data_IF_150747386603
#
_entry.id   IF_150747386603
#
_cell.length_a   1.000
_cell.length_b   1.000
_cell.length_c   1.000
_cell.angle_alpha   90.00
_cell.angle_beta   90.00
_cell.angle_gamma   90.00
#
_symmetry.space_group_name_H-M   'P 1'
#
loop_
_entity.id
_entity.type
_entity.pdbx_description
1 polymer ?
#
# COMPACT_ATOMS: atom_id res chain seq x y z
N UNK A 1 -17.04 47.45 10.92
CA UNK A 1 -17.25 47.08 12.26
C UNK A 1 -17.90 45.54 11.88
N UNK A 2 -17.15 44.65 11.15
CA UNK A 2 -17.17 42.82 11.02
C UNK A 2 -15.98 42.35 12.27
N UNK A 3 -15.99 41.68 13.01
CA UNK A 3 -15.39 40.83 13.95
C UNK A 3 -14.71 39.89 13.15
N UNK A 4 -13.72 39.43 12.37
CA UNK A 4 -13.15 38.42 13.38
C UNK A 4 -13.64 36.80 12.91
N UNK A 5 -13.57 36.39 11.79
CA UNK A 5 -13.30 34.78 11.79
C UNK A 5 -12.13 34.15 12.05
N UNK A 6 -12.32 34.13 13.61
CA UNK A 6 -11.01 33.56 13.90
C UNK A 6 -11.33 32.34 13.53
N UNK A 7 -10.32 31.62 12.85
CA UNK A 7 -9.90 30.10 12.33
C UNK A 7 -9.39 29.67 13.63
N UNK A 8 -10.17 28.38 14.32
CA UNK A 8 -10.08 27.99 15.29
C UNK A 8 -8.67 26.86 14.46
N UNK A 9 -7.51 27.51 14.31
CA UNK A 9 -6.47 26.25 14.22
C UNK A 9 -6.55 25.53 15.99
N UNK A 10 -7.53 24.13 15.46
CA UNK A 10 -7.68 23.26 16.67
C UNK A 10 -5.45 22.68 17.07
N UNK A 11 -5.11 23.25 17.55
CA UNK A 11 -3.63 23.06 18.19
C UNK A 11 -4.15 21.32 18.79
N UNK A 12 -3.72 20.65 17.67
CA UNK A 12 -4.21 18.65 18.14
C UNK A 12 -2.62 18.47 18.94
N UNK A 13 -2.85 18.70 20.12
CA UNK A 13 -1.51 18.41 21.10
C UNK A 13 -1.01 17.23 20.81
N UNK A 14 -0.40 16.45 21.48
CA UNK A 14 0.43 15.33 21.21
C UNK A 14 -0.45 14.36 21.11
N UNK A 15 -1.24 14.40 22.51
CA UNK A 15 -1.95 13.53 22.54
C UNK A 15 -3.19 12.88 21.19
N UNK A 16 -3.54 14.50 20.81
CA UNK A 16 -4.83 14.25 20.14
C UNK A 16 -4.07 13.74 18.73
N UNK A 17 -2.35 13.76 18.56
CA UNK A 17 -2.19 13.38 17.29
C UNK A 17 -2.06 11.71 17.31
N UNK A 18 -1.32 11.32 18.47
CA UNK A 18 -1.45 9.96 18.62
C UNK A 18 -3.30 9.42 19.05
N UNK A 19 -4.17 10.00 19.17
CA UNK A 19 -5.26 9.32 19.29
C UNK A 19 -5.47 9.32 17.70
N UNK A 20 -5.30 10.27 16.98
CA UNK A 20 -5.75 9.97 15.37
C UNK A 20 -4.80 9.38 14.66
N UNK A 21 -3.70 8.94 14.74
CA UNK A 21 -3.02 7.77 14.02
C UNK A 21 -3.55 6.38 14.94
N UNK A 22 -3.85 6.09 16.12
CA UNK A 22 -4.37 4.80 16.30
C UNK A 22 -5.54 4.91 15.90
N UNK A 23 -6.47 5.64 15.78
CA UNK A 23 -7.63 5.74 14.96
C UNK A 23 -7.54 5.05 13.39
N UNK A 24 -6.13 5.85 12.49
CA UNK A 24 -6.06 5.59 11.47
C UNK A 24 -5.40 4.37 11.61
N UNK A 25 -4.76 3.38 12.02
CA UNK A 25 -4.46 2.78 12.42
C UNK A 25 -5.48 1.53 11.98
N UNK A 26 -6.48 1.67 13.02
CA UNK A 26 -7.91 0.58 13.00
C UNK A 26 -8.47 0.43 11.76
N UNK A 27 -8.68 1.85 11.15
CA UNK A 27 -9.58 2.14 10.14
C UNK A 27 -8.57 1.73 8.78
N UNK A 28 -7.54 1.67 8.92
CA UNK A 28 -6.85 0.81 8.24
C UNK A 28 -6.83 -0.42 7.80
N UNK A 29 -6.92 -1.45 9.09
CA UNK A 29 -7.13 -2.77 9.02
C UNK A 29 -8.48 -3.01 8.92
N UNK A 30 -9.06 -2.59 9.23
CA UNK A 30 -10.92 -2.62 9.09
C UNK A 30 -11.13 -2.42 7.85
N UNK A 31 -10.63 -1.20 7.04
CA UNK A 31 -10.74 -1.12 5.42
C UNK A 31 -10.01 -2.70 4.71
N UNK A 32 -8.86 -2.69 5.06
CA UNK A 32 -7.97 -3.76 4.26
C UNK A 32 -8.52 -4.99 4.56
N UNK A 33 -9.48 -5.44 5.97
CA UNK A 33 -10.24 -6.62 5.76
C UNK A 33 -11.44 -6.43 5.52
N UNK A 34 -12.30 -5.68 4.91
CA UNK A 34 -13.57 -5.57 4.51
C UNK A 34 -12.80 -5.59 2.79
N UNK A 35 -11.79 -5.42 2.38
CA UNK A 35 -11.62 -6.00 0.68
C UNK A 35 -11.73 -6.97 0.30
N UNK A 36 -11.52 -8.38 1.32
CA UNK A 36 -12.23 -9.80 1.09
C UNK A 36 -13.73 -9.87 0.45
N UNK A 37 -14.35 -8.73 1.19
CA UNK A 37 -15.64 -9.03 0.82
C UNK A 37 -16.35 -8.28 -0.77
N UNK A 38 -15.85 -6.97 -0.38
CA UNK A 38 -16.32 -5.89 -1.18
C UNK A 38 -15.79 -5.75 -2.22
N UNK A 39 -14.43 -6.50 -3.28
CA UNK A 39 -13.41 -5.91 -3.70
C UNK A 39 -12.80 -7.01 -4.19
N UNK A 40 -13.02 -8.48 -3.77
CA UNK A 40 -12.09 -9.51 -4.07
C UNK A 40 -11.29 -9.52 -5.60
N UNK A 41 -11.67 -9.06 -6.65
CA UNK A 41 -11.03 -9.11 -7.75
C UNK A 41 -9.95 -8.54 -8.09
N UNK A 42 -10.18 -7.14 -7.12
CA UNK A 42 -9.07 -6.26 -6.81
C UNK A 42 -7.96 -7.08 -6.21
N UNK A 43 -8.18 -7.90 -4.84
CA UNK A 43 -7.32 -8.57 -4.47
C UNK A 43 -6.61 -9.83 -5.11
N UNK A 44 -7.46 -10.27 -5.89
CA UNK A 44 -6.98 -11.62 -6.78
C UNK A 44 -5.57 -11.01 -8.19
N UNK A 45 -5.52 -9.98 -8.11
CA UNK A 45 -4.34 -9.29 -9.29
C UNK A 45 -3.07 -9.42 -8.27
N UNK A 46 -3.09 -9.44 -6.97
CA UNK A 46 -2.11 -9.78 -5.94
C UNK A 46 -2.10 -11.46 -5.92
N UNK A 47 -3.03 -12.03 -5.55
CA UNK A 47 -3.57 -13.95 -5.43
C UNK A 47 -2.91 -14.63 -6.39
N UNK A 48 -3.21 -14.20 -7.79
CA UNK A 48 -2.72 -15.23 -9.16
C UNK A 48 -1.58 -15.24 -9.06
N UNK A 49 -1.14 -14.27 -9.54
CA UNK A 49 0.35 -14.30 -9.57
C UNK A 49 1.47 -14.91 -8.29
N UNK A 50 0.61 -14.55 -7.09
CA UNK A 50 1.51 -15.12 -6.16
C UNK A 50 1.24 -16.52 -5.86
N UNK A 51 0.55 -17.08 -6.24
CA UNK A 51 -0.22 -18.49 -6.21
C UNK A 51 1.09 -19.45 -7.46
N UNK A 52 0.70 -18.90 -8.73
CA UNK A 52 1.48 -19.40 -9.88
C UNK A 52 2.69 -19.00 -9.70
N UNK A 53 3.50 -18.39 -8.82
CA UNK A 53 4.58 -18.28 -8.33
C UNK A 53 5.09 -19.75 -7.23
N UNK A 54 4.33 -19.70 -6.63
CA UNK A 54 4.70 -21.26 -5.51
C UNK A 54 3.98 -22.53 -6.20
N UNK A 55 3.51 -22.41 -7.63
CA UNK A 55 3.16 -23.75 -8.11
C UNK A 55 4.53 -23.98 -9.11
N UNK A 56 5.46 -22.84 -9.32
CA UNK A 56 6.76 -23.09 -9.98
C UNK A 56 7.46 -23.34 -8.51
N UNK A 57 7.83 -22.62 -7.95
CA UNK A 57 8.49 -23.41 -6.48
C UNK A 57 8.62 -24.93 -6.41
N UNK A 58 6.96 -25.24 -6.34
CA UNK A 58 7.07 -26.35 -5.59
C UNK A 58 7.50 -27.36 -6.46
N UNK A 59 7.24 -26.80 -7.95
CA UNK A 59 7.31 -28.11 -9.11
C UNK A 59 9.24 -27.72 -9.17
N UNK A 60 9.88 -26.62 -8.72
CA UNK A 60 11.34 -26.92 -8.92
C UNK A 60 11.84 -27.63 -7.85
N UNK A 61 10.99 -28.23 -6.67
CA UNK A 61 11.38 -28.55 -5.55
C UNK A 61 12.16 -27.31 -4.67
N UNK A 62 11.84 -26.56 -4.44
CA UNK A 62 12.44 -25.29 -3.73
C UNK A 62 12.42 -25.60 -2.29
N UNK A 63 11.29 -26.17 -1.63
CA UNK A 63 10.95 -26.61 -0.62
C UNK A 63 11.25 -27.85 0.11
N UNK A 64 11.70 -28.59 -0.95
CA UNK A 64 12.47 -29.75 -0.23
C UNK A 64 13.53 -29.69 1.08
N UNK A 65 14.38 -28.52 0.57
CA UNK A 65 15.52 -28.31 2.07
C UNK A 65 15.81 -27.12 1.62
N UNK A 66 16.27 -26.42 2.35
CA UNK A 66 17.16 -25.21 3.13
C UNK A 66 17.99 -25.02 1.79
N UNK A 67 18.57 -25.71 1.58
CA UNK A 67 19.88 -25.94 1.03
C UNK A 67 19.15 -25.63 -0.24
N UNK A 68 18.28 -26.46 -1.53
CA UNK A 68 17.37 -26.25 -2.21
C UNK A 68 16.96 -25.35 -2.34
N UNK A 69 16.36 -24.52 -1.55
CA UNK A 69 15.45 -23.13 -1.26
C UNK A 69 16.98 -22.32 -1.80
N UNK A 70 17.88 -22.51 -0.98
CA UNK A 70 19.04 -21.25 -1.28
C UNK A 70 19.83 -21.06 -2.92
N UNK A 71 19.91 -22.57 -2.79
CA UNK A 71 20.25 -22.70 -4.67
C UNK A 71 19.04 -22.42 -5.86
N UNK A 72 18.28 -22.65 -5.51
CA UNK A 72 17.23 -22.23 -6.67
C UNK A 72 16.56 -20.28 -6.37
N UNK A 73 16.90 -20.18 -5.37
CA UNK A 73 16.82 -18.69 -5.10
C UNK A 73 16.81 -17.58 -5.74
N UNK A 74 17.93 -17.69 -7.16
CA UNK A 74 18.07 -17.09 -8.14
C UNK A 74 17.62 -17.89 -9.55
N UNK A 75 17.04 -18.76 -9.61
CA UNK A 75 16.84 -19.34 -10.53
C UNK A 75 15.54 -18.13 -11.46
N UNK A 76 16.20 -18.18 -13.00
CA UNK A 76 15.58 -17.76 -14.30
C UNK A 76 13.95 -17.72 -14.12
N UNK A 77 13.65 -19.00 -13.99
CA UNK A 77 12.28 -19.20 -13.96
C UNK A 77 11.40 -18.71 -13.01
N UNK A 78 11.86 -19.26 -11.42
CA UNK A 78 11.16 -18.15 -10.58
C UNK A 78 10.99 -16.68 -10.64
N UNK A 79 12.06 -16.22 -11.01
CA UNK A 79 12.04 -14.78 -11.08
C UNK A 79 11.20 -14.50 -12.39
N UNK A 80 11.06 -15.20 -13.34
CA UNK A 80 10.02 -14.60 -14.35
C UNK A 80 8.51 -14.50 -13.56
N UNK A 81 8.51 -15.65 -13.09
CA UNK A 81 7.13 -14.95 -12.01
C UNK A 81 7.29 -14.23 -10.84
N UNK A 82 8.49 -14.05 -10.32
CA UNK A 82 8.98 -12.95 -9.65
C UNK A 82 8.46 -11.66 -9.97
N UNK A 83 8.77 -11.25 -10.55
CA UNK A 83 8.33 -9.74 -11.47
C UNK A 83 7.26 -9.62 -11.81
N UNK A 84 6.36 -10.64 -12.50
CA UNK A 84 4.76 -10.38 -12.47
C UNK A 84 3.78 -10.63 -11.09
N UNK A 85 4.72 -11.07 -10.14
CA UNK A 85 4.01 -11.40 -8.65
C UNK A 85 4.25 -9.62 -8.30
N UNK A 86 5.63 -9.18 -8.20
CA UNK A 86 5.74 -7.29 -7.58
C UNK A 86 4.52 -6.94 -8.29
N UNK A 87 4.81 -7.09 -10.05
CA UNK A 87 4.05 -5.80 -10.62
C UNK A 87 2.19 -5.91 -9.91
N UNK A 88 1.57 -7.36 -10.49
CA UNK A 88 0.38 -7.60 -9.31
C UNK A 88 0.34 -6.94 -7.79
N UNK A 89 1.31 -7.23 -7.03
CA UNK A 89 1.24 -7.11 -6.18
C UNK A 89 0.90 -5.33 -5.63
N UNK A 90 1.59 -4.55 -6.76
CA UNK A 90 2.10 -2.87 -6.86
C UNK A 90 0.35 -2.44 -7.18
N UNK A 91 0.13 -3.19 -8.84
CA UNK A 91 -1.39 -3.03 -9.08
C UNK A 91 -2.06 -2.99 -7.80
N UNK A 92 -2.13 -4.03 -7.62
CA UNK A 92 -3.50 -4.64 -6.26
C UNK A 92 -3.60 -3.45 -5.17
N UNK A 93 -2.04 -2.99 -4.11
CA UNK A 93 -1.91 -2.00 -3.47
C UNK A 93 -2.93 -0.67 -4.36
N UNK A 94 -2.37 0.14 -5.20
CA UNK A 94 -2.92 1.18 -5.97
C UNK A 94 -4.37 1.17 -5.93
N UNK A 95 -4.86 -0.51 -6.60
CA UNK A 95 -5.84 -0.51 -6.93
C UNK A 95 -6.85 -0.23 -5.80
N UNK A 96 -6.38 -1.22 -4.64
CA UNK A 96 -7.23 -1.15 -3.58
C UNK A 96 -7.29 0.55 -2.75
N UNK A 97 -6.29 1.61 -2.39
CA UNK A 97 -6.37 2.57 -2.63
C UNK A 97 -7.47 3.71 -3.53
N UNK A 98 -7.05 3.25 -4.83
CA UNK A 98 -8.39 3.99 -5.45
C UNK A 98 -9.77 3.59 -4.99
N UNK A 99 -9.89 2.14 -4.98
CA UNK A 99 -11.37 1.94 -4.67
C UNK A 99 -11.64 2.41 -3.57
N UNK A 100 -11.49 2.69 -2.44
CA UNK A 100 -11.98 3.45 -1.57
C UNK A 100 -11.90 5.03 -1.93
N UNK A 101 -11.85 5.49 -3.03
CA UNK A 101 -12.21 6.71 -3.18
C UNK A 101 -13.21 6.66 -4.06
N UNK A 102 -13.38 5.73 -4.88
CA UNK A 102 -14.59 5.59 -6.19
C UNK A 102 -15.11 5.04 -5.98
N UNK A 103 -15.54 3.77 -4.70
CA UNK A 103 -16.35 2.84 -4.15
C UNK A 103 -17.09 1.77 -5.53
N UNK A 104 -16.28 1.97 -6.73
CA UNK A 104 -16.64 0.65 -7.27
C UNK A 104 -15.43 0.07 -8.17
N UNK A 105 -15.18 -1.01 -8.47
CA UNK A 105 -14.26 -2.29 -9.25
C UNK A 105 -13.61 -1.71 -10.39
N UNK A 106 -15.25 -1.73 -11.39
CA UNK A 106 -15.01 -0.93 -12.59
C UNK A 106 -14.38 0.15 -12.70
N UNK A 107 -14.80 1.48 -11.70
CA UNK A 107 -13.94 2.42 -11.97
C UNK A 107 -12.73 2.57 -11.49
N UNK A 108 -12.76 1.71 -10.81
CA UNK A 108 -10.97 1.30 -10.08
C UNK A 108 -9.56 0.97 -11.30
N UNK A 109 -10.36 -0.73 -11.66
CA UNK A 109 -9.80 -1.06 -12.65
C UNK A 109 -9.56 0.18 -14.33
N UNK A 110 -11.01 0.98 -14.90
CA UNK A 110 -11.06 1.88 -15.39
C UNK A 110 -10.23 2.92 -14.98
N UNK A 111 -9.38 3.38 -14.53
CA UNK A 111 -8.40 4.64 -14.59
C UNK A 111 -8.87 5.33 -15.45
N UNK A 112 -9.06 6.65 -15.55
CA UNK A 112 -8.78 7.62 -17.05
C UNK A 112 -6.98 7.45 -17.11
N UNK A 113 -7.25 7.36 -18.32
CA UNK A 113 -5.31 7.90 -19.03
C UNK A 113 -4.85 8.67 -18.26
N UNK A 114 -5.15 10.26 -17.67
CA UNK A 114 -4.28 11.00 -17.09
C UNK A 114 -4.24 10.62 -15.57
N UNK A 115 -5.25 9.80 -15.01
CA UNK A 115 -4.33 9.44 -13.70
C UNK A 115 -3.37 8.40 -13.83
N UNK A 116 -3.32 7.97 -14.98
CA UNK A 116 -2.33 6.59 -15.13
C UNK A 116 -1.16 6.92 -14.91
N UNK A 117 -0.60 7.74 -16.48
CA UNK A 117 0.10 8.64 -16.36
C UNK A 117 0.70 9.44 -15.20
N UNK A 118 -0.02 10.16 -14.44
CA UNK A 118 0.70 10.59 -13.24
C UNK A 118 0.99 9.44 -12.23
N UNK A 119 0.42 8.38 -12.10
CA UNK A 119 1.01 7.48 -11.43
C UNK A 119 2.17 6.76 -11.74
N UNK A 120 1.79 6.49 -13.27
CA UNK A 120 3.20 5.96 -13.54
C UNK A 120 4.70 7.04 -13.63
N UNK A 121 4.51 7.62 -14.21
CA UNK A 121 5.39 9.30 -14.24
C UNK A 121 5.48 9.23 -12.84
N UNK A 122 4.92 9.40 -11.62
CA UNK A 122 5.51 9.74 -10.19
C UNK A 122 6.04 8.49 -9.80
N UNK A 123 5.80 7.33 -10.09
CA UNK A 123 6.61 5.81 -9.69
C UNK A 123 8.28 6.28 -10.59
N UNK A 124 8.19 6.33 -11.88
CA UNK A 124 8.98 6.17 -12.47
C UNK A 124 10.30 7.24 -12.29
N UNK A 125 9.57 8.76 -11.78
CA UNK A 125 10.39 9.58 -11.31
C UNK A 125 11.35 9.35 -9.86
N UNK A 126 9.82 8.83 -9.14
CA UNK A 126 10.85 8.15 -7.25
C UNK A 126 12.08 7.17 -7.49
N UNK A 127 12.03 6.17 -8.86
CA UNK A 127 12.72 5.42 -8.64
C UNK A 127 14.13 6.07 -9.25
N UNK A 128 13.60 7.01 -10.40
CA UNK A 128 14.74 7.28 -11.06
C UNK A 128 15.76 8.37 -9.69
N UNK A 129 14.65 9.05 -8.88
CA UNK A 129 15.26 9.64 -7.74
C UNK A 129 16.01 9.16 -6.58
N UNK A 130 15.79 7.85 -6.27
CA UNK A 130 16.41 6.82 -5.64
C UNK A 130 17.59 6.40 -6.11
N UNK A 131 18.16 6.45 -7.26
CA UNK A 131 19.28 5.45 -7.79
C UNK A 131 20.25 5.84 -7.28
N UNK A 132 20.36 7.44 -7.45
CA UNK A 132 21.85 7.82 -6.64
C UNK A 132 22.18 7.72 -5.16
N UNK A 133 20.60 7.76 -4.09
CA UNK A 133 21.08 7.31 -2.97
C UNK A 133 21.36 5.91 -2.78
N UNK A 134 20.68 4.77 -3.46
CA UNK A 134 21.23 3.76 -3.42
C UNK A 134 22.41 3.40 -3.90
N UNK A 135 23.21 4.07 -5.16
CA UNK A 135 24.26 3.77 -5.24
C UNK A 135 25.21 4.26 -4.35
N UNK A 136 25.66 5.84 -4.04
CA UNK A 136 25.68 6.19 -2.75
C UNK A 136 25.82 5.28 -1.50
N UNK A 137 24.85 4.58 -1.22
CA UNK A 137 24.38 3.19 0.36
C UNK A 137 25.53 2.46 -0.24
N UNK A 138 25.93 2.15 -1.72
CA UNK A 138 26.46 1.16 -1.92
C UNK A 138 28.17 0.99 -1.35
N UNK A 139 28.56 2.85 -2.13
CA UNK A 139 30.15 3.48 -1.81
C UNK A 139 30.33 3.06 -0.05
N UNK A 140 30.23 2.69 0.70
CA UNK A 140 30.40 2.41 2.19
C UNK A 140 30.45 3.47 2.93
N UNK A 141 29.67 4.76 2.44
CA UNK A 141 30.06 6.20 3.36
C UNK A 141 29.60 5.93 4.82
N UNK A 142 30.15 6.97 5.62
CA UNK A 142 30.41 7.30 6.59
C UNK A 142 28.93 7.16 7.22
N UNK A 143 28.77 6.79 8.42
CA UNK A 143 27.38 7.26 9.21
C UNK A 143 26.97 8.68 9.39
N UNK A 144 27.97 9.51 9.32
CA UNK A 144 27.83 10.61 9.78
C UNK A 144 27.22 11.24 8.17
N UNK A 145 27.76 10.92 7.15
CA UNK A 145 27.23 11.11 5.65
C UNK A 145 25.85 10.99 5.04
N UNK A 146 26.03 8.76 5.45
CA UNK A 146 24.95 8.28 4.79
C UNK A 146 23.72 8.57 5.60
N UNK A 147 23.52 8.79 7.06
CA UNK A 147 22.44 8.99 7.51
C UNK A 147 21.64 10.44 6.88
N UNK A 148 22.07 11.26 6.64
CA UNK A 148 21.29 12.60 5.97
C UNK A 148 20.89 12.21 4.81
N UNK A 149 21.60 11.33 3.97
CA UNK A 149 21.06 11.01 2.58
C UNK A 149 20.10 9.97 2.50
N UNK A 150 20.16 9.50 3.56
CA UNK A 150 18.57 8.90 3.64
C UNK A 150 17.60 9.09 3.90
N UNK A 151 17.78 10.16 5.30
CA UNK A 151 16.37 11.23 5.42
C UNK A 151 16.19 12.14 4.10
N UNK A 152 17.10 12.54 3.42
CA UNK A 152 16.91 13.30 2.26
C UNK A 152 15.97 12.77 1.29
N UNK A 153 16.81 11.37 0.80
CA UNK A 153 15.77 10.23 0.17
C UNK A 153 14.46 10.19 0.24
N UNK A 154 14.02 9.65 1.98
CA UNK A 154 13.17 9.19 2.35
C UNK A 154 12.16 10.29 2.05
N UNK A 155 12.60 11.83 2.31
CA UNK A 155 11.32 12.84 2.32
C UNK A 155 11.66 13.22 1.06
N UNK A 156 12.43 12.83 -0.14
CA UNK A 156 11.77 13.03 -1.59
C UNK A 156 10.86 12.08 -1.72
N UNK A 157 11.18 10.84 -1.46
CA UNK A 157 10.16 9.34 -1.39
C UNK A 157 8.79 9.43 -1.05
N UNK A 158 8.82 10.38 0.31
CA UNK A 158 7.39 10.56 1.10
C UNK A 158 6.52 11.56 0.29
N UNK A 159 7.19 12.76 -0.34
CA UNK A 159 6.35 13.50 -1.22
C UNK A 159 6.12 13.16 -2.46
N UNK A 160 6.64 12.26 -3.08
CA UNK A 160 6.33 11.91 -4.32
C UNK A 160 5.44 10.58 -4.00
N UNK A 161 5.52 9.96 -2.49
CA UNK A 161 4.29 9.01 -2.56
C UNK A 161 2.80 9.65 -2.26
N UNK A 162 2.81 10.71 -1.62
CA UNK A 162 1.48 11.24 -1.71
C UNK A 162 1.00 12.33 -2.75
N UNK A 163 2.02 12.75 -3.95
CA UNK A 163 1.63 12.68 -4.72
C UNK A 163 0.73 11.90 -5.68
N UNK A 164 1.53 10.43 -6.08
CA UNK A 164 1.15 9.71 -6.74
C UNK A 164 -0.10 9.28 -6.00
N UNK A 165 -0.61 8.97 -4.65
CA UNK A 165 -1.81 8.47 -4.03
C UNK A 165 -2.63 9.84 -4.24
N UNK A 166 -2.50 11.46 -4.27
CA UNK A 166 -3.23 12.61 -4.59
C UNK A 166 -3.70 12.19 -5.98
N UNK A 167 -3.25 11.91 -7.11
CA UNK A 167 -3.36 11.53 -8.54
C UNK A 167 -4.10 10.32 -8.41
N UNK A 168 -4.15 9.49 -8.19
CA UNK A 168 -4.54 7.68 -8.07
C UNK A 168 -6.02 8.54 -7.57
N UNK A 169 -6.47 8.99 -6.33
CA UNK A 169 -7.39 9.49 -5.80
C UNK A 169 -7.93 10.66 -6.61
N UNK A 170 -7.79 11.33 -7.63
CA UNK A 170 -8.20 11.87 -8.42
C UNK A 170 -8.42 13.33 -7.39
N UNK A 171 -7.54 13.38 -6.31
CA UNK A 171 -7.32 14.95 -5.62
C UNK A 171 -6.42 15.73 -6.62
N UNK A 172 -6.67 16.92 -6.90
CA UNK A 172 -6.63 18.34 -7.26
C UNK A 172 -5.82 19.07 -6.86
N UNK A 173 -6.06 19.02 -5.29
CA UNK A 173 -5.68 19.88 -4.37
C UNK A 173 -4.08 19.16 -4.01
N UNK A 174 -3.91 17.72 -4.52
CA UNK A 174 -2.18 17.36 -4.29
C UNK A 174 -1.72 17.71 -5.48
N UNK A 175 -0.89 18.84 -5.29
CA UNK A 175 0.08 19.07 -6.54
C UNK A 175 1.80 18.49 -6.33
N UNK A 176 2.20 18.83 -7.33
CA UNK A 176 4.12 18.19 -6.97
C UNK A 176 4.99 18.91 -6.30
N UNK A 177 4.04 20.59 -6.00
CA UNK A 177 4.60 21.42 -5.35
C UNK A 177 4.38 21.20 -4.06
N UNK A 178 3.47 21.25 -3.67
CA UNK A 178 2.39 21.28 -2.39
C UNK A 178 3.17 19.89 -1.53
N UNK A 179 3.23 18.34 -2.27
CA UNK A 179 3.52 17.21 -1.85
C UNK A 179 5.09 17.07 -1.34
N UNK A 180 5.82 18.34 -2.07
CA UNK A 180 7.17 18.50 -1.52
C UNK A 180 7.06 19.62 -0.48
N UNK A 181 6.29 19.93 -0.33
CA UNK A 181 6.43 21.01 0.87
C UNK A 181 5.64 21.24 2.27
N UNK A 182 3.79 21.70 1.49
CA UNK A 182 3.24 21.70 2.58
C UNK A 182 2.68 20.31 2.91
N UNK A 183 2.54 19.52 2.11
CA UNK A 183 1.82 18.20 2.50
C UNK A 183 2.70 17.21 2.61
N UNK A 184 3.96 17.72 3.59
CA UNK A 184 5.36 16.92 4.10
C UNK A 184 4.61 15.90 5.27
N UNK A 185 3.95 16.53 5.89
CA UNK A 185 3.68 15.90 7.40
C UNK A 185 2.32 15.11 7.37
N UNK A 186 1.44 15.38 5.88
CA UNK A 186 0.66 14.13 5.39
C UNK A 186 1.08 13.09 4.85
N UNK A 187 2.29 12.99 4.16
CA UNK A 187 3.25 12.10 3.36
C UNK A 187 3.68 11.17 4.57
N UNK A 188 4.57 11.74 5.63
CA UNK A 188 5.05 11.14 6.56
C UNK A 188 4.26 10.22 7.21
N UNK A 189 2.87 10.65 7.71
CA UNK A 189 1.52 9.61 8.22
C UNK A 189 1.30 8.65 7.22
N UNK A 190 1.47 9.00 5.75
CA UNK A 190 0.95 8.11 5.02
C UNK A 190 2.21 7.19 5.05
N UNK A 191 2.88 6.77 5.03
CA UNK A 191 4.44 6.68 5.26
C UNK A 191 4.72 5.09 6.47
N UNK A 192 4.13 5.93 7.65
CA UNK A 192 4.24 5.26 8.78
C UNK A 192 2.95 4.64 8.56
N UNK A 193 1.75 4.90 8.26
CA UNK A 193 0.91 3.68 7.97
C UNK A 193 0.73 2.73 7.13
N UNK A 194 1.63 3.09 6.13
CA UNK A 194 2.15 1.53 5.19
C UNK A 194 3.00 1.09 5.83
N UNK A 195 3.85 1.48 6.41
CA UNK A 195 5.27 0.52 7.18
C UNK A 195 4.10 0.00 8.06
N UNK A 196 3.47 0.73 9.22
CA UNK A 196 2.77 -0.75 10.00
C UNK A 196 1.99 -1.98 9.43
N UNK A 197 1.06 -1.85 8.32
CA UNK A 197 0.46 -2.53 7.74
C UNK A 197 1.50 -3.32 6.60
N UNK A 198 2.66 -3.08 6.36
CA UNK A 198 3.71 -3.46 5.58
C UNK A 198 4.40 -4.46 6.47
N UNK A 199 4.70 -4.18 7.63
CA UNK A 199 5.94 -4.78 8.22
C UNK A 199 5.65 -6.45 8.64
N UNK A 200 4.21 -6.09 9.72
CA UNK A 200 4.00 -7.44 10.47
C UNK A 200 3.41 -8.63 8.90
N UNK A 201 2.89 -7.75 7.80
CA UNK A 201 1.99 -8.53 6.75
C UNK A 201 3.37 -9.92 6.20
N UNK A 202 4.57 -8.93 5.95
CA UNK A 202 5.80 -9.24 5.38
C UNK A 202 6.40 -9.92 6.32
N UNK A 203 6.68 -9.89 6.90
CA UNK A 203 7.07 -10.86 8.45
C UNK A 203 6.00 -12.12 8.32
N UNK A 204 4.97 -12.51 8.31
CA UNK A 204 4.28 -13.60 8.15
C UNK A 204 4.33 -14.48 6.85
N UNK A 205 4.22 -13.53 5.89
CA UNK A 205 4.83 -13.92 4.68
C UNK A 205 6.11 -14.69 4.61
N UNK A 206 7.24 -14.53 4.93
CA UNK A 206 8.40 -15.24 4.85
C UNK A 206 8.41 -16.06 5.93
N UNK A 207 7.73 -15.93 7.18
CA UNK A 207 7.29 -17.26 8.56
C UNK A 207 6.66 -18.24 7.29
N UNK A 208 5.56 -17.98 6.72
CA UNK A 208 5.11 -19.35 5.90
C UNK A 208 5.89 -20.04 4.93
N UNK A 209 7.09 -19.40 4.13
CA UNK A 209 8.04 -19.96 3.45
C UNK A 209 8.58 -20.89 4.33
N UNK A 210 9.20 -19.92 5.28
CA UNK A 210 10.29 -20.90 6.72
C UNK A 210 9.36 -22.18 7.13
N UNK A 211 8.35 -22.55 7.02
CA UNK A 211 7.32 -23.14 7.43
C UNK A 211 7.34 -24.37 6.84
N UNK A 212 7.29 -23.82 5.26
CA UNK A 212 7.01 -24.94 4.17
C UNK A 212 8.28 -25.61 3.84
N UNK A 213 9.60 -25.58 4.58
CA UNK A 213 10.61 -25.85 4.17
C UNK A 213 10.83 -27.52 4.97
N UNK A 214 11.34 -28.15 3.53
CA UNK A 214 11.18 -29.51 4.87
C UNK A 214 10.09 -30.39 4.66
N UNK A 215 8.59 -30.10 4.23
CA UNK A 215 6.94 -30.49 4.67
C UNK A 215 7.09 -31.15 4.02
N UNK A 216 6.35 -31.98 4.27
CA UNK A 216 5.64 -33.10 3.37
C UNK A 216 4.64 -32.03 2.43
N UNK A 217 4.52 -32.75 1.13
CA UNK A 217 4.02 -31.86 -0.02
C UNK A 217 2.29 -31.52 0.14
N UNK A 218 1.57 -32.00 0.95
CA UNK A 218 0.26 -31.33 1.51
C UNK A 218 0.36 -30.13 2.14
N UNK A 219 1.24 -30.30 3.34
CA UNK A 219 1.35 -29.56 3.97
C UNK A 219 2.35 -28.34 3.31
N UNK A 220 2.88 -28.12 2.55
CA UNK A 220 3.41 -27.01 1.59
C UNK A 220 2.61 -26.67 0.89
N UNK A 221 1.65 -27.75 -0.12
CA UNK A 221 0.59 -26.47 -0.69
C UNK A 221 -0.57 -26.17 -0.24
N UNK A 222 -0.63 -26.45 1.57
CA UNK A 222 -2.11 -25.76 2.09
C UNK A 222 -0.97 -24.56 2.84
N UNK A 223 0.20 -24.40 3.26
CA UNK A 223 0.88 -23.08 3.42
C UNK A 223 1.02 -22.12 2.02
N UNK A 224 1.38 -22.80 1.10
CA UNK A 224 1.41 -21.90 0.02
C UNK A 224 0.33 -21.19 -0.65
N UNK A 225 -1.17 -22.16 -0.36
CA UNK A 225 -2.41 -21.62 -0.57
C UNK A 225 -3.14 -20.36 0.64
N UNK A 226 -2.55 -20.50 1.38
CA UNK A 226 -2.59 -19.58 2.78
C UNK A 226 -1.89 -18.26 2.45
N UNK A 227 -0.59 -18.64 2.07
CA UNK A 227 0.00 -17.67 1.65
C UNK A 227 0.19 -16.51 0.35
N UNK A 228 -0.20 -17.33 -0.56
CA UNK A 228 -1.05 -16.20 -1.89
C UNK A 228 -2.12 -15.39 -1.40
N UNK A 229 -3.39 -16.22 -0.83
CA UNK A 229 -4.31 -15.52 0.03
C UNK A 229 -4.20 -14.48 0.95
N UNK A 230 -3.24 -14.93 1.85
CA UNK A 230 -2.96 -13.63 2.92
C UNK A 230 -1.85 -12.37 2.40
N UNK A 231 -1.17 -13.01 0.82
CA UNK A 231 -0.74 -11.48 0.13
C UNK A 231 -1.48 -11.12 -0.71
N UNK A 232 -2.64 -11.35 -1.04
CA UNK A 232 -3.70 -10.50 -1.45
C UNK A 232 -4.03 -9.62 -0.57
N UNK A 233 -4.74 -9.85 0.93
CA UNK A 233 -5.17 -9.46 2.31
C UNK A 233 -3.51 -8.51 2.34
N UNK A 234 -2.42 -8.60 2.87
CA UNK A 234 -1.36 -7.54 2.28
C UNK A 234 -1.33 -6.36 1.39
N UNK A 235 -1.60 -6.34 0.25
CA UNK A 235 -2.29 -5.74 -0.97
C UNK A 235 -3.25 -4.57 -0.49
N UNK A 236 -4.24 -5.68 -0.02
CA UNK A 236 -5.53 -4.83 0.78
C UNK A 236 -5.41 -3.76 1.41
N UNK A 237 -4.53 -4.47 2.88
CA UNK A 237 -4.06 -3.31 4.10
C UNK A 237 -2.97 -2.95 3.83
N UNK A 238 -2.25 -2.77 2.75
CA UNK A 238 -0.94 -1.40 2.69
C UNK A 238 -2.19 -0.63 1.29
N UNK A 239 -2.71 -0.79 0.51
CA UNK A 239 -3.45 0.05 -0.11
C UNK A 239 -4.81 0.74 0.86
N UNK A 240 -4.95 0.26 1.78
CA UNK A 240 -5.74 0.81 2.46
C UNK A 240 -5.33 1.46 3.89
N UNK A 241 -4.01 1.12 3.85
CA UNK A 241 -2.71 2.37 4.33
C UNK A 241 -2.64 3.61 3.59
N UNK A 242 -2.30 3.37 2.49
CA UNK A 242 -2.30 4.72 1.61
C UNK A 242 -3.57 5.31 1.43
N UNK A 243 -4.48 4.53 1.29
CA UNK A 243 -5.99 5.52 1.30
C UNK A 243 -5.91 6.48 2.79
N UNK A 244 -6.19 5.88 3.87
CA UNK A 244 -6.59 6.13 5.03
C UNK A 244 -5.42 7.48 5.77
N UNK A 245 -4.29 7.01 5.32
CA UNK A 245 -2.87 7.69 5.86
C UNK A 245 -2.90 9.51 4.53
N UNK A 246 -3.32 9.11 4.11
CA UNK A 246 -3.64 10.31 2.54
C UNK A 246 -4.46 11.16 3.73
N UNK A 247 -5.48 10.41 3.41
CA UNK A 247 -7.25 11.41 3.91
C UNK A 247 -6.53 11.74 5.45
N UNK A 248 -6.49 11.18 6.44
CA UNK A 248 -6.11 11.73 7.36
C UNK A 248 -5.00 13.19 8.08
N UNK A 249 -3.73 13.08 6.90
CA UNK A 249 -2.66 13.96 7.17
C UNK A 249 -3.25 15.05 6.28
N UNK A 250 -3.92 14.83 5.71
CA UNK A 250 -4.69 16.20 4.71
C UNK A 250 -5.86 16.71 5.98
N UNK A 251 -6.76 16.07 6.45
CA UNK A 251 -7.80 16.59 7.42
C UNK A 251 -6.64 17.75 8.79
N UNK A 252 -5.53 17.03 9.02
CA UNK A 252 -4.49 17.68 9.95
C UNK A 252 -4.13 19.12 9.95
N UNK A 253 -4.52 19.02 8.05
CA UNK A 253 -3.63 20.39 7.68
C UNK A 253 -4.98 21.36 7.39
N UNK A 254 -5.74 21.31 7.94
CA UNK A 254 -6.96 22.00 7.80
C UNK A 254 -7.68 21.49 6.61
N UNK A 255 -7.37 21.07 5.79
CA UNK A 255 -8.18 20.82 4.33
C UNK A 255 -9.08 19.99 5.06
N UNK A 256 -10.65 20.67 4.32
CA UNK A 256 -12.28 20.24 4.02
C UNK A 256 -11.75 19.01 2.96
N UNK A 257 -11.73 17.98 3.19
CA UNK A 257 -11.81 16.80 2.37
C UNK A 257 -13.78 16.54 2.17
N UNK A 258 -14.16 16.78 0.96
CA UNK A 258 -15.27 16.71 1.17
C UNK A 258 -15.89 15.05 0.87
N UNK A 259 -17.16 15.94 1.23
CA UNK A 259 -17.50 13.95 1.94
C UNK A 259 -17.99 13.42 0.32
N UNK A 260 -17.67 13.55 -1.32
CA UNK A 260 -17.45 12.72 -2.22
C UNK A 260 -15.97 12.54 -2.35
N UNK A 261 -14.67 12.68 -1.52
CA UNK A 261 -13.41 12.62 -1.53
C UNK A 261 -12.88 11.89 -0.10
N UNK A 262 -14.65 11.07 0.15
CA UNK A 262 -13.87 10.35 1.86
C UNK A 262 -13.99 9.51 1.47
N UNK A 263 -14.80 8.97 0.24
CA UNK A 263 -15.04 7.49 0.25
C UNK A 263 -16.25 6.58 0.90
N UNK A 264 -16.96 7.58 1.35
CA UNK A 264 -17.60 7.28 2.34
C UNK A 264 -18.57 6.35 1.99
N UNK A 265 -18.47 5.02 1.89
CA UNK A 265 -19.16 4.02 1.42
C UNK A 265 -20.20 4.70 2.47
N UNK A 266 -21.63 5.39 2.05
CA UNK A 266 -22.61 5.78 3.24
C UNK A 266 -23.07 4.46 3.99
N UNK A 267 -23.42 4.44 5.16
CA UNK A 267 -24.01 3.45 5.85
C UNK A 267 -25.48 2.88 5.45
N UNK A 268 -26.19 3.94 4.26
CA UNK A 268 -26.48 3.38 3.43
C UNK A 268 -26.36 2.47 1.97
N UNK A 269 -24.76 2.24 1.84
CA UNK A 269 -24.10 1.42 0.77
C UNK A 269 -23.82 0.22 1.22
N UNK A 270 -23.26 0.45 2.76
CA UNK A 270 -23.35 -0.77 3.11
C UNK A 270 -24.32 -1.63 3.57
N UNK A 271 -25.45 -1.39 3.80
CA UNK A 271 -26.53 -1.78 4.36
C UNK A 271 -27.52 -1.90 2.96
N UNK A 272 -27.18 -1.32 1.60
CA UNK A 272 -27.88 -1.75 0.46
C UNK A 272 -26.94 -2.70 0.23
N UNK A 273 -25.31 -3.33 0.53
CA UNK A 273 -24.88 -4.48 -0.37
C UNK A 273 -25.05 -5.32 0.43
N UNK A 274 -25.58 -5.30 2.15
CA UNK A 274 -25.67 -6.21 2.88
C UNK A 274 -27.32 -6.70 2.65
N UNK A 275 -27.98 -5.92 1.89
CA UNK A 275 -29.60 -6.05 1.68
C UNK A 275 -29.59 -6.99 0.18
N UNK A 276 -28.84 -6.80 -0.12
CA UNK A 276 -29.11 -7.55 -1.76
C UNK A 276 -27.97 -8.76 -1.55
N UNK A 277 -26.94 -9.45 -0.67
CA UNK A 277 -26.24 -10.18 0.19
C UNK A 277 -27.34 -11.15 0.50
N UNK A 278 -28.65 -10.87 1.06
CA UNK A 278 -29.28 -11.68 1.63
C UNK A 278 -30.95 -12.06 0.93
N UNK A 279 -30.23 -11.39 -0.15
CA UNK A 279 -32.10 -12.17 -1.35
C UNK A 279 -31.58 -12.54 -2.23
N UNK A 280 -30.03 -13.22 -2.20
CA UNK A 280 -29.46 -13.74 -3.34
C UNK A 280 -29.42 -15.41 -2.39
#
# INVERSE_FOLDING_TARGET
>A
MTEGDNTRRTDVGILGALRSVGRAMVETYRHGGHMVVMAPLILAIAVVPEFLQHIGEIHLGMFDSVDRFRALANDPLRWSFGYVKVAGFIIAILATARFWSVGSVRRTLLAPPLVLVKVVGGLLLGYALALPFEWLGKQGLSLAIGIPFKIVSAVIQAGILIYVVGALLEDRSVTAKRAMTSLLPAAILLCVLAAIAFAPSQLLHMVNHKLALGQPLPIVWALMIFDALWVGLFAGLVGSALFVGSRTGLTWQGWTVRPRDLGVVSKRTLDAAQFEARTV
#
